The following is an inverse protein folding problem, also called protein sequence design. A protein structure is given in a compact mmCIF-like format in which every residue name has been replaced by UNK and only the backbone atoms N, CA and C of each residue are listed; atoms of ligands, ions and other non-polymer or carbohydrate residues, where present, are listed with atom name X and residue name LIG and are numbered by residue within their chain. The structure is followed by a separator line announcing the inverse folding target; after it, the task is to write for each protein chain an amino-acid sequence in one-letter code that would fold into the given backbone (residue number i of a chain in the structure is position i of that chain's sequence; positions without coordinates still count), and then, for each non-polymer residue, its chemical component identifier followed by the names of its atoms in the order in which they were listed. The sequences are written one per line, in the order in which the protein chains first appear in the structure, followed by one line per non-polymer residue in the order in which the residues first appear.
data_IF_645836838936
#
_entry.id   IF_645836838936
#
_cell.length_a   1.000
_cell.length_b   1.000
_cell.length_c   1.000
_cell.angle_alpha   90.00
_cell.angle_beta   90.00
_cell.angle_gamma   90.00
#
_symmetry.space_group_name_H-M   'P 1'
#
loop_
_entity.id
_entity.type
_entity.pdbx_description
1 polymer ?
#
# COMPACT_ATOMS: atom_id res chain seq x y z
N UNK A 1 -9.40 4.60 -3.91
CA UNK A 1 -8.74 3.48 -4.67
C UNK A 1 -7.78 3.60 -3.41
N UNK A 2 -8.09 2.09 -2.45
CA UNK A 2 -7.00 1.86 -1.12
C UNK A 2 -7.23 2.86 0.30
N UNK A 3 -8.13 3.73 0.30
CA UNK A 3 -8.11 4.00 1.94
C UNK A 3 -7.92 3.94 3.15
N UNK A 4 -8.32 2.78 3.49
CA UNK A 4 -8.10 2.15 4.81
C UNK A 4 -6.65 1.87 4.90
N UNK A 5 -6.11 1.42 3.79
CA UNK A 5 -4.30 1.34 3.60
C UNK A 5 -3.92 2.39 3.95
N UNK A 6 -4.29 3.28 3.14
CA UNK A 6 -3.53 4.65 3.46
C UNK A 6 -3.68 5.34 5.10
N UNK A 7 -4.91 4.82 5.35
CA UNK A 7 -4.67 5.83 6.88
C UNK A 7 -4.35 4.62 7.46
N UNK A 8 -4.35 3.14 7.61
CA UNK A 8 -3.26 2.32 8.08
C UNK A 8 -1.44 2.81 8.05
N UNK A 9 -1.30 2.82 7.13
CA UNK A 9 0.20 3.25 6.68
C UNK A 9 0.39 5.02 7.55
N UNK A 10 -0.66 5.65 7.51
CA UNK A 10 -0.65 7.29 8.10
C UNK A 10 0.07 6.91 9.85
N UNK A 11 -1.48 6.26 10.54
CA UNK A 11 -1.52 5.47 11.51
C UNK A 11 -0.06 5.12 11.78
N UNK A 12 0.88 4.65 11.59
CA UNK A 12 1.78 3.66 11.76
C UNK A 12 3.15 4.89 11.40
N UNK A 13 3.22 6.19 10.97
CA UNK A 13 4.35 6.56 10.43
C UNK A 13 4.60 6.23 8.86
N UNK A 14 4.25 5.12 8.56
CA UNK A 14 4.98 4.83 7.10
C UNK A 14 4.58 6.13 5.85
N UNK A 15 5.54 6.42 5.59
CA UNK A 15 5.71 7.33 4.46
C UNK A 15 5.67 6.41 3.67
N UNK A 16 4.72 6.97 2.38
CA UNK A 16 4.15 6.81 1.40
C UNK A 16 3.81 7.80 -0.08
N UNK A 17 3.48 7.34 -1.28
CA UNK A 17 3.46 8.17 -2.55
C UNK A 17 2.74 7.41 -3.49
N UNK A 18 1.68 7.89 -4.17
CA UNK A 18 1.01 7.57 -5.29
C UNK A 18 1.17 8.03 -6.48
N UNK A 19 1.46 6.90 -7.31
CA UNK A 19 1.39 6.55 -8.76
C UNK A 19 0.62 6.12 -9.64
N UNK A 20 0.00 6.55 -10.53
CA UNK A 20 -0.99 5.95 -11.46
C UNK A 20 -0.13 5.97 -12.80
N UNK A 21 -0.31 4.93 -13.10
CA UNK A 21 0.29 4.46 -14.70
C UNK A 21 -1.16 3.82 -15.21
N UNK A 22 -0.62 4.85 -16.71
CA UNK A 22 -2.35 4.35 -17.28
C UNK A 22 -1.36 3.58 -18.56
N UNK A 23 -1.26 1.95 -18.69
CA UNK A 23 -0.83 1.15 -19.72
C UNK A 23 -1.59 1.16 -20.51
N UNK A 24 -0.85 1.46 -21.62
CA UNK A 24 -1.20 1.55 -23.38
C UNK A 24 -2.06 0.60 -24.01
N UNK A 25 -1.59 -1.02 -23.31
CA UNK A 25 -2.05 -2.31 -24.00
C UNK A 25 -2.65 -2.77 -23.43
N UNK A 26 -3.23 -2.63 -22.20
CA UNK A 26 -3.87 -3.48 -20.81
C UNK A 26 -5.50 -2.59 -20.34
N UNK A 27 -6.44 -3.21 -20.57
CA UNK A 27 -7.82 -2.62 -19.93
C UNK A 27 -7.91 -2.07 -18.77
N UNK A 28 -6.99 -2.74 -18.06
CA UNK A 28 -7.33 -2.56 -16.91
C UNK A 28 -5.96 -1.44 -15.84
N UNK A 29 -6.58 -0.45 -14.97
CA UNK A 29 -5.90 0.51 -14.67
C UNK A 29 -4.55 0.10 -13.51
N UNK A 30 -3.79 0.33 -13.80
CA UNK A 30 -3.21 0.20 -12.62
C UNK A 30 -2.75 1.51 -11.86
N UNK A 31 -3.01 1.10 -10.29
CA UNK A 31 -2.98 1.98 -9.48
C UNK A 31 -1.35 1.70 -8.49
N UNK A 32 -0.54 2.60 -8.27
CA UNK A 32 1.00 2.22 -7.50
C UNK A 32 0.57 2.77 -6.34
N UNK A 33 1.10 2.30 -5.54
CA UNK A 33 1.03 2.75 -4.27
C UNK A 33 2.32 2.38 -3.37
N UNK A 34 3.43 3.12 -3.64
CA UNK A 34 4.80 3.26 -2.89
C UNK A 34 5.23 3.36 -1.26
N UNK A 35 5.81 2.54 -0.62
CA UNK A 35 5.40 3.07 0.72
C UNK A 35 6.73 2.83 1.33
N UNK A 36 7.39 3.26 2.55
CA UNK A 36 8.36 2.40 3.46
C UNK A 36 9.54 3.03 2.80
N UNK A 37 10.05 4.30 2.91
CA UNK A 37 10.78 4.72 2.53
C UNK A 37 12.33 4.64 3.11
N UNK A 38 13.29 4.34 2.92
CA UNK A 38 14.69 4.02 3.19
C UNK A 38 15.55 4.44 2.60
N UNK A 39 16.76 5.64 3.12
CA UNK A 39 17.71 5.86 2.32
C UNK A 39 17.26 6.90 1.05
N UNK A 40 16.08 7.62 1.00
CA UNK A 40 15.39 8.23 0.02
C UNK A 40 14.55 7.66 -0.76
N UNK A 41 14.69 6.35 -0.43
CA UNK A 41 13.90 5.68 -1.97
C UNK A 41 12.70 4.76 -0.97
N UNK A 42 11.75 4.16 -1.84
CA UNK A 42 10.50 3.54 -1.46
C UNK A 42 10.73 2.33 -2.29
N UNK A 43 11.10 1.51 -1.11
CA UNK A 43 11.32 -0.13 -1.06
C UNK A 43 10.23 -0.90 -1.00
N UNK A 44 9.21 -0.75 -1.18
CA UNK A 44 7.94 -1.38 -0.64
C UNK A 44 6.36 -0.87 -1.77
N UNK A 45 5.78 -1.44 -2.34
CA UNK A 45 4.79 -1.15 -3.27
C UNK A 45 3.83 -1.84 -3.00
N UNK A 46 2.33 -1.37 -3.17
CA UNK A 46 0.84 -2.03 -3.52
C UNK A 46 1.31 -1.74 -5.47
N UNK A 47 0.86 -2.49 -5.90
CA UNK A 47 0.09 -2.81 -7.50
C UNK A 47 -1.76 -2.87 -7.31
N UNK A 48 -2.21 -2.02 -7.74
CA UNK A 48 -3.87 -2.31 -7.65
C UNK A 48 -4.06 -2.48 -8.88
N UNK A 49 -4.31 -3.02 -9.45
CA UNK A 49 -5.21 -3.93 -11.37
C UNK A 49 -6.58 -3.40 -10.59
N UNK A 50 -7.10 -2.47 -10.95
CA UNK A 50 -8.98 -2.28 -10.98
C UNK A 50 -9.73 -1.98 -12.34
N UNK A 51 -10.43 -2.20 -12.49
CA UNK A 51 -11.51 -1.89 -13.78
C UNK A 51 -12.55 -0.65 -13.12
N UNK A 52 -13.79 -0.30 -14.27
CA UNK A 52 -14.65 0.46 -13.70
C UNK A 52 -15.82 -0.34 -14.01
N UNK A 53 -17.15 -0.81 -13.27
CA UNK A 53 -18.28 -0.87 -13.17
C UNK A 53 -18.73 0.07 -14.66
N UNK A 54 -19.99 -0.71 -14.80
CA UNK A 54 -21.26 0.18 -15.97
C UNK A 54 -21.80 1.29 -15.09
N UNK A 55 -21.63 1.09 -14.04
CA UNK A 55 -21.93 2.38 -13.23
C UNK A 55 -20.72 3.46 -12.85
N UNK A 56 -19.44 3.09 -13.47
CA UNK A 56 -18.60 4.03 -13.23
C UNK A 56 -18.01 3.97 -11.64
N UNK A 57 -18.39 2.60 -11.00
CA UNK A 57 -17.54 2.62 -9.20
C UNK A 57 -16.15 1.88 -9.79
N UNK A 58 -15.22 2.41 -9.24
CA UNK A 58 -13.83 1.61 -9.02
C UNK A 58 -14.06 0.16 -8.58
N UNK A 59 -14.03 -0.87 -9.12
CA UNK A 59 -13.92 -2.62 -8.35
C UNK A 59 -12.43 -2.43 -8.35
N UNK A 60 -12.34 -3.11 -7.45
CA UNK A 60 -10.44 -3.42 -7.30
C UNK A 60 -10.86 -5.05 -7.95
N UNK A 61 -10.03 -5.35 -8.82
CA UNK A 61 -9.91 -7.04 -9.38
C UNK A 61 -8.61 -7.61 -8.76
N UNK A 62 -7.27 -7.18 -8.39
CA UNK A 62 -6.38 -7.79 -7.31
C UNK A 62 -5.35 -6.95 -6.86
N UNK A 63 -4.79 -6.72 -5.78
CA UNK A 63 -3.56 -5.88 -5.11
C UNK A 63 -2.97 -6.87 -4.95
N UNK A 64 -1.49 -6.68 -5.62
CA UNK A 64 -0.27 -7.44 -5.60
C UNK A 64 0.68 -6.25 -4.48
N UNK A 65 1.17 -7.21 -3.54
CA UNK A 65 2.02 -6.82 -2.61
C UNK A 65 3.90 -6.57 -2.58
N UNK A 66 4.02 -5.70 -3.04
CA UNK A 66 5.61 -6.31 -3.48
C UNK A 66 6.41 -5.52 -2.18
N UNK A 67 6.85 -6.38 -1.32
CA UNK A 67 8.20 -5.91 -0.44
C UNK A 67 9.44 -5.97 -0.73
N UNK A 68 10.20 -5.28 -0.42
CA UNK A 68 11.99 -5.33 -0.50
C UNK A 68 12.25 -6.68 0.26
N UNK A 69 13.05 -7.06 -0.94
CA UNK A 69 13.69 -8.31 -0.02
C UNK A 69 12.76 -9.99 -0.08
N UNK A 70 11.13 -9.64 -0.39
CA UNK A 70 10.54 -10.60 -0.67
C UNK A 70 10.76 -11.42 -1.91
N UNK A 71 10.98 -12.77 -2.61
CA UNK A 71 10.87 -13.74 -3.68
C UNK A 71 10.23 -13.83 -4.30
N UNK A 72 8.51 -13.69 -3.91
CA UNK A 72 7.31 -14.00 -4.34
C UNK A 72 6.59 -12.89 -3.77
N UNK A 73 6.04 -12.21 -4.48
CA UNK A 73 4.96 -10.86 -4.11
C UNK A 73 3.54 -11.85 -3.80
N UNK A 74 3.02 -11.01 -3.06
CA UNK A 74 1.77 -11.42 -2.30
C UNK A 74 0.42 -10.66 -3.14
N UNK A 75 -0.24 -11.61 -3.07
CA UNK A 75 -1.76 -11.10 -3.69
C UNK A 75 -2.65 -11.05 -2.72
N UNK A 76 -3.72 -10.16 -3.39
CA UNK A 76 -5.00 -10.12 -2.28
C UNK A 76 -6.55 -10.10 -3.45
N UNK A 77 -7.93 -10.35 -3.20
CA UNK A 77 -8.83 -10.05 -3.69
C UNK A 77 -8.91 -8.68 -3.46
N UNK A 78 -8.89 -8.22 -2.74
CA UNK A 78 -9.37 -7.06 -1.59
C UNK A 78 -8.54 -6.19 -0.76
N UNK A 79 -8.48 -4.96 -0.28
CA UNK A 79 -8.62 -4.15 0.72
C UNK A 79 -8.50 -4.84 1.93
N UNK A 80 -9.78 -5.58 2.41
CA UNK A 80 -9.94 -6.19 4.07
C UNK A 80 -8.88 -7.38 4.08
N UNK A 81 -8.65 -8.19 2.68
CA UNK A 81 -7.19 -9.02 2.83
C UNK A 81 -6.10 -8.62 3.00
N UNK A 82 -5.53 -7.46 2.15
CA UNK A 82 -4.80 -6.68 2.42
C UNK A 82 -4.46 -6.20 3.89
N UNK A 83 -5.48 -5.64 4.39
CA UNK A 83 -5.36 -4.81 5.74
C UNK A 83 -5.08 -5.87 7.17
N UNK A 84 -5.39 -7.06 6.86
CA UNK A 84 -5.30 -8.15 7.41
C UNK A 84 -4.02 -8.94 7.88
N UNK A 85 -3.46 -9.15 6.25
CA UNK A 85 -2.33 -9.70 6.23
C UNK A 85 -1.18 -8.19 6.39
N UNK A 86 -1.29 -7.17 6.31
CA UNK A 86 -0.69 -5.62 6.77
C UNK A 86 -1.00 -5.86 8.39
N UNK A 87 -1.58 -6.05 9.12
CA UNK A 87 -1.95 -5.99 10.61
C UNK A 87 -1.15 -6.71 11.25
N UNK A 88 -0.71 -7.85 10.66
CA UNK A 88 -0.12 -9.78 11.35
C UNK A 88 1.43 -9.51 11.01
N UNK A 89 2.00 -8.44 10.30
CA UNK A 89 3.04 -8.47 9.54
C UNK A 89 3.43 -6.63 9.71
N UNK A 90 3.15 -6.35 10.45
CA UNK A 90 3.48 -4.76 10.48
C UNK A 90 5.24 -4.42 11.05
N UNK A 91 5.48 -5.97 11.70
CA UNK A 91 7.34 -5.54 11.85
C UNK A 91 8.02 -5.57 10.64
N UNK A 92 7.36 -5.99 9.79
CA UNK A 92 8.66 -6.29 8.10
C UNK A 92 8.63 -4.40 7.82
N UNK A 93 7.61 -3.68 7.49
CA UNK A 93 7.54 -2.98 7.00
C UNK A 93 7.29 -1.48 8.29
N UNK A 94 6.77 -1.71 9.20
CA UNK A 94 7.08 -0.46 10.35
C UNK A 94 8.27 -0.31 10.55
N UNK A 95 9.10 0.81 10.67
CA UNK A 95 10.51 1.34 11.55
C UNK A 95 9.90 0.68 12.94
N UNK A 96 10.21 0.20 13.36
CA UNK A 96 10.27 0.05 15.08
C UNK A 96 10.56 1.34 15.43
N UNK A 97 9.80 2.26 15.55
CA UNK A 97 9.93 3.91 16.03
C UNK A 97 10.60 3.23 17.51
N UNK A 98 11.49 3.95 18.04
CA UNK A 98 12.15 3.57 19.37
C UNK A 98 11.54 4.46 20.01
N UNK A 99 10.54 4.34 20.69
CA UNK A 99 10.07 5.05 21.64
C UNK A 99 10.45 6.79 22.03
N UNK A 100 9.78 7.36 20.55
CA UNK A 100 9.39 8.82 20.71
C UNK A 100 8.16 9.27 21.56
N UNK A 101 8.32 9.56 22.94
CA UNK A 101 7.43 10.03 23.51
C UNK A 101 6.73 11.40 22.93
N UNK A 102 5.68 11.22 22.31
CA UNK A 102 5.23 12.66 21.79
C UNK A 102 4.99 13.35 22.63
N UNK A 103 5.63 14.37 23.43
CA UNK A 103 6.11 15.18 24.63
C UNK A 103 3.92 15.55 24.57
N UNK A 104 3.31 15.57 25.25
CA UNK A 104 2.80 16.95 25.77
C UNK A 104 3.21 18.26 25.37
N UNK A 105 2.90 19.14 24.59
CA UNK A 105 2.93 20.76 24.52
C UNK A 105 1.91 21.30 23.58
N UNK A 106 1.18 21.97 24.04
CA UNK A 106 0.92 22.89 25.62
C UNK A 106 -0.58 23.41 25.14
#
# INVERSE_FOLDING_TARGET
MLRRTKNFLNAHGVEYEKEHVNPLMVPERVYVLKFGKRDGEFLNRFIVEHSYTWTGRDKINKITLRLHGQKHPREFANEAKLLQYLEKHADRYVKKQGNKKAGKNS
#
